data_IF_683577669536
#
_entry.id   IF_683577669536
#
_cell.length_a   1.000
_cell.length_b   1.000
_cell.length_c   1.000
_cell.angle_alpha   90.00
_cell.angle_beta   90.00
_cell.angle_gamma   90.00
#
_symmetry.space_group_name_H-M   'P 1'
#
loop_
_entity.id
_entity.type
_entity.pdbx_description
1 polymer ?
#
# COMPACT_ATOMS: atom_id res chain seq x y z
N UNK A 1 3.87 -5.20 -25.79
CA UNK A 1 3.29 -6.68 -25.58
C UNK A 1 4.56 -6.93 -24.63
N UNK A 2 4.17 -6.87 -23.26
CA UNK A 2 4.92 -7.42 -22.38
C UNK A 2 4.72 -9.08 -22.13
N UNK A 3 5.65 -9.67 -22.27
CA UNK A 3 5.50 -11.23 -21.97
C UNK A 3 4.57 -11.27 -20.91
N UNK A 4 3.48 -11.73 -20.56
CA UNK A 4 2.77 -12.70 -19.41
C UNK A 4 3.94 -14.00 -19.27
N UNK A 5 4.90 -13.42 -18.45
CA UNK A 5 5.91 -14.58 -17.64
C UNK A 5 5.02 -14.80 -16.28
N UNK A 6 4.36 -16.28 -16.51
CA UNK A 6 3.91 -16.67 -14.78
C UNK A 6 5.18 -16.00 -13.62
N UNK A 7 4.32 -15.87 -13.11
CA UNK A 7 5.50 -14.76 -11.87
C UNK A 7 4.92 -15.87 -10.75
N UNK A 8 6.63 -16.27 -10.47
CA UNK A 8 6.95 -17.26 -9.54
C UNK A 8 6.33 -16.92 -8.48
N UNK A 9 5.49 -17.98 -7.80
CA UNK A 9 4.79 -17.97 -6.82
C UNK A 9 4.77 -18.95 -5.43
N UNK A 10 4.82 -18.82 -4.15
CA UNK A 10 5.38 -18.99 -3.02
C UNK A 10 4.41 -19.24 -1.87
N UNK A 11 3.98 -20.05 -1.35
CA UNK A 11 3.16 -19.77 0.09
C UNK A 11 3.99 -20.10 1.10
N UNK A 12 3.66 -18.67 2.11
CA UNK A 12 4.60 -18.39 3.28
C UNK A 12 3.68 -18.14 4.30
N UNK A 13 4.29 -18.10 5.65
CA UNK A 13 3.62 -17.78 6.94
C UNK A 13 4.09 -15.94 6.80
N UNK A 14 3.34 -15.36 7.15
CA UNK A 14 3.65 -13.83 7.31
C UNK A 14 4.10 -13.46 9.05
N UNK A 15 5.56 -13.15 9.22
CA UNK A 15 6.04 -12.90 10.02
C UNK A 15 5.69 -11.25 10.67
N UNK A 16 6.62 -10.43 11.12
CA UNK A 16 6.59 -8.94 11.46
C UNK A 16 6.42 -8.19 10.41
N UNK A 17 5.57 -6.87 10.81
CA UNK A 17 5.23 -5.57 10.13
C UNK A 17 6.59 -5.00 9.44
N UNK A 18 6.73 -4.62 8.09
CA UNK A 18 8.07 -3.51 7.80
C UNK A 18 7.57 -2.27 7.04
N UNK A 19 8.23 -1.54 7.60
CA UNK A 19 8.38 0.18 6.63
C UNK A 19 7.98 -0.43 5.25
N UNK A 20 7.18 0.85 4.86
CA UNK A 20 6.21 0.96 3.59
C UNK A 20 5.35 -0.35 3.22
N UNK A 21 4.32 -0.72 4.23
CA UNK A 21 2.92 -1.31 4.35
C UNK A 21 3.14 -3.01 3.97
N UNK A 22 4.39 -3.19 4.34
CA UNK A 22 5.26 -4.59 3.76
C UNK A 22 5.24 -5.57 5.01
N UNK A 23 5.10 -7.11 5.00
CA UNK A 23 5.45 -7.80 6.37
C UNK A 23 6.45 -8.72 5.88
N UNK A 24 7.24 -9.14 6.70
CA UNK A 24 8.23 -10.01 6.60
C UNK A 24 7.69 -11.55 6.47
N UNK A 25 8.17 -11.93 4.94
CA UNK A 25 8.30 -13.76 5.39
C UNK A 25 9.75 -13.87 4.78
N UNK A 26 9.73 -15.16 5.34
CA UNK A 26 10.88 -15.77 4.78
C UNK A 26 10.81 -17.15 3.71
N UNK A 27 11.39 -17.56 2.64
CA UNK A 27 11.56 -18.31 1.82
C UNK A 27 13.32 -19.10 1.39
N UNK A 28 13.40 -19.86 1.89
CA UNK A 28 14.71 -20.78 1.76
C UNK A 28 15.84 -19.93 2.33
N UNK A 29 15.77 -19.63 3.61
CA UNK A 29 16.38 -18.69 4.45
C UNK A 29 16.47 -16.83 3.64
N UNK A 30 15.75 -16.79 2.33
CA UNK A 30 15.91 -15.24 2.02
C UNK A 30 14.71 -14.52 2.48
N UNK A 31 14.96 -13.58 2.85
CA UNK A 31 13.77 -12.23 3.45
C UNK A 31 13.51 -12.29 2.33
N UNK A 32 12.09 -12.17 2.46
CA UNK A 32 10.59 -11.52 1.77
C UNK A 32 9.57 -10.70 2.15
N UNK A 33 9.77 -9.35 1.46
CA UNK A 33 8.88 -8.24 1.60
C UNK A 33 7.32 -8.47 0.90
N UNK A 34 6.36 -8.69 1.60
CA UNK A 34 5.31 -9.26 0.97
C UNK A 34 4.03 -7.88 0.76
N UNK A 35 3.80 -7.76 -0.24
CA UNK A 35 2.86 -6.39 0.24
C UNK A 35 1.27 -7.17 0.12
N UNK A 36 -0.14 -6.13 0.56
CA UNK A 36 -1.68 -6.86 1.20
C UNK A 36 -1.57 -8.00 2.01
N UNK A 37 -0.43 -8.57 2.73
CA UNK A 37 -0.53 -9.26 3.62
C UNK A 37 -0.57 -8.43 5.24
N UNK A 38 -1.32 -9.63 6.16
CA UNK A 38 -0.51 -8.94 7.82
C UNK A 38 -0.03 -9.85 8.46
N UNK A 39 0.38 -9.05 9.57
CA UNK A 39 1.39 -10.47 10.12
C UNK A 39 0.78 -11.23 11.03
N UNK A 40 1.06 -12.53 11.12
CA UNK A 40 0.21 -13.64 11.49
C UNK A 40 -0.49 -14.44 10.70
N UNK A 41 -0.59 -13.74 9.52
CA UNK A 41 -1.25 -14.82 8.41
C UNK A 41 -0.42 -15.52 8.25
N UNK A 42 -1.01 -17.04 7.76
CA UNK A 42 -0.59 -18.15 7.39
C UNK A 42 -1.18 -18.45 6.05
N UNK A 43 -0.73 -19.32 5.56
CA UNK A 43 -0.82 -20.16 3.89
C UNK A 43 -1.54 -18.83 3.07
N UNK A 44 -0.24 -17.75 3.25
CA UNK A 44 -0.30 -17.24 1.97
C UNK A 44 0.63 -17.25 0.68
N UNK A 45 -0.55 -17.11 -0.17
CA UNK A 45 0.27 -17.46 -1.66
C UNK A 45 0.58 -16.25 -2.07
N UNK A 46 1.99 -15.89 -2.37
CA UNK A 46 2.85 -14.96 -2.93
C UNK A 46 3.47 -14.53 -4.37
N UNK A 47 3.00 -13.95 -5.06
CA UNK A 47 3.31 -13.67 -6.89
C UNK A 47 4.87 -12.86 -6.30
N UNK A 48 5.83 -13.57 -6.30
CA UNK A 48 6.81 -12.96 -6.49
C UNK A 48 7.51 -11.78 -7.41
N UNK A 49 8.14 -10.73 -7.46
CA UNK A 49 8.26 -9.92 -8.49
C UNK A 49 9.51 -10.48 -9.22
N UNK A 50 9.38 -10.10 -10.59
CA UNK A 50 10.69 -10.65 -12.04
C UNK A 50 12.00 -10.10 -11.66
N UNK A 51 11.46 -8.78 -11.13
CA UNK A 51 12.59 -7.45 -10.95
C UNK A 51 13.31 -7.64 -9.97
N UNK A 52 13.10 -8.73 -8.80
CA UNK A 52 14.13 -9.07 -7.55
C UNK A 52 14.26 -10.16 -7.34
N UNK A 53 13.59 -11.05 -8.62
CA UNK A 53 14.35 -12.21 -9.02
C UNK A 53 15.49 -11.99 -9.66
N UNK A 54 15.69 -11.14 -10.85
CA UNK A 54 16.87 -11.03 -11.90
C UNK A 54 18.26 -10.26 -10.76
N UNK A 55 18.06 -10.04 -9.75
CA UNK A 55 19.23 -8.97 -8.90
C UNK A 55 19.63 -10.27 -8.06
N UNK A 56 20.57 -11.12 -8.29
CA UNK A 56 21.50 -12.07 -8.08
C UNK A 56 22.46 -11.84 -6.61
N UNK A 57 22.22 -10.22 -6.45
CA UNK A 57 22.77 -9.72 -4.86
C UNK A 57 21.99 -9.10 -4.10
N UNK A 58 20.81 -9.18 -4.50
CA UNK A 58 20.39 -8.72 -3.45
C UNK A 58 19.65 -9.40 -1.97
N UNK A 59 19.63 -9.45 -0.82
CA UNK A 59 19.69 -9.87 0.48
C UNK A 59 18.06 -10.64 0.72
N UNK A 60 17.30 -9.45 0.08
CA UNK A 60 15.48 -9.38 0.09
C UNK A 60 15.16 -9.97 -1.43
N UNK A 61 13.83 -10.25 -1.65
CA UNK A 61 13.13 -10.02 -2.32
C UNK A 61 11.54 -9.75 -1.72
N UNK A 62 10.83 -9.32 -2.92
CA UNK A 62 9.71 -8.46 -2.97
C UNK A 62 8.64 -9.30 -3.57
N UNK A 63 7.16 -8.92 -3.23
CA UNK A 63 6.12 -9.69 -3.72
C UNK A 63 4.93 -9.23 -3.18
N UNK A 64 3.89 -9.66 -3.64
CA UNK A 64 2.42 -9.19 -3.28
C UNK A 64 1.46 -10.56 -3.15
N UNK A 65 0.81 -10.15 -1.80
CA UNK A 65 -0.18 -11.61 -1.23
C UNK A 65 -1.17 -11.31 -2.64
N UNK A 66 -1.93 -12.52 -2.81
CA UNK A 66 -2.01 -12.93 -4.15
C UNK A 66 -3.82 -13.65 -2.89
N UNK A 67 -3.80 -14.59 -2.06
CA UNK A 67 -4.43 -14.99 -1.74
C UNK A 67 -3.78 -15.54 -0.02
N UNK A 68 -5.00 -15.50 0.70
CA UNK A 68 -4.45 -15.65 2.13
C UNK A 68 -4.95 -17.03 3.18
N UNK A 69 -4.77 -18.12 2.90
CA UNK A 69 -5.58 -19.47 3.67
C UNK A 69 -5.97 -19.10 4.96
N UNK A 70 -5.05 -18.16 6.02
CA UNK A 70 -5.87 -18.24 7.56
C UNK A 70 -5.49 -16.79 7.73
N UNK A 71 -6.43 -15.72 7.53
CA UNK A 71 -7.07 -14.53 7.51
C UNK A 71 -6.61 -13.73 8.94
N UNK A 72 -5.62 -12.53 9.15
CA UNK A 72 -5.83 -12.52 10.51
C UNK A 72 -7.20 -11.85 10.86
N UNK A 73 -7.43 -11.72 12.44
CA UNK A 73 -8.69 -10.95 12.65
C UNK A 73 -9.09 -9.52 12.18
N UNK A 74 -7.81 -8.95 12.25
CA UNK A 74 -7.55 -7.78 11.66
C UNK A 74 -7.96 -7.00 10.92
N UNK A 75 -7.99 -7.98 9.35
CA UNK A 75 -8.36 -8.49 7.97
C UNK A 75 -9.74 -7.44 7.60
N UNK A 76 -10.04 -6.77 7.29
CA UNK A 76 -11.31 -6.56 6.32
C UNK A 76 -11.54 -6.81 4.56
N UNK A 77 -12.46 -6.42 4.14
CA UNK A 77 -12.79 -5.84 2.98
C UNK A 77 -12.00 -4.28 2.61
N UNK A 78 -11.65 -3.89 1.40
CA UNK A 78 -10.65 -2.99 1.06
C UNK A 78 -11.66 -1.79 1.12
N UNK A 79 -11.95 -0.81 1.52
CA UNK A 79 -12.52 0.08 1.84
C UNK A 79 -12.30 1.42 0.77
N UNK A 80 -11.04 1.42 -0.01
CA UNK A 80 -10.60 2.65 -0.87
C UNK A 80 -11.31 1.76 -2.87
N UNK A 81 -12.36 2.67 -3.25
CA UNK A 81 -12.51 2.44 -5.05
C UNK A 81 -11.00 2.43 -5.79
N UNK A 82 -10.37 3.71 -5.13
CA UNK A 82 -8.91 3.58 -5.89
C UNK A 82 -7.99 2.10 -5.85
N UNK A 83 -7.89 2.28 -4.75
CA UNK A 83 -7.04 1.26 -4.52
C UNK A 83 -7.27 -0.37 -5.15
N UNK A 84 -8.64 -0.71 -4.79
CA UNK A 84 -9.31 -1.22 -5.68
C UNK A 84 -9.07 -1.34 -7.09
N UNK A 85 -9.12 -0.33 -8.31
CA UNK A 85 -8.63 0.20 -9.32
C UNK A 85 -7.31 -0.26 -9.72
N UNK A 86 -6.49 -0.53 -8.36
CA UNK A 86 -4.84 -0.63 -8.60
C UNK A 86 -4.10 0.88 -8.47
N UNK A 87 -5.04 1.74 -8.07
CA UNK A 87 -3.84 2.81 -7.49
C UNK A 87 -2.83 2.32 -6.13
N UNK A 88 -1.79 2.89 -6.46
CA UNK A 88 -0.40 2.83 -5.38
C UNK A 88 -0.41 3.33 -4.25
N UNK A 89 -1.63 4.16 -3.86
CA UNK A 89 -1.64 5.06 -2.72
C UNK A 89 -1.96 4.99 -1.29
N UNK A 90 -2.38 3.69 -1.02
CA UNK A 90 -2.66 3.05 0.36
C UNK A 90 -2.41 1.70 0.20
N UNK A 91 -1.57 1.10 0.82
CA UNK A 91 -0.82 0.21 1.39
C UNK A 91 -1.73 -0.49 2.69
N UNK A 92 -2.92 -0.28 3.29
CA UNK A 92 -3.23 -0.96 4.23
C UNK A 92 -5.15 -0.70 4.29
N UNK A 93 -5.26 -0.33 3.30
CA UNK A 93 -6.66 -0.74 3.23
C UNK A 93 -7.84 -1.46 3.88
N UNK A 94 -6.81 -2.70 3.46
CA UNK A 94 -8.04 -3.78 3.91
C UNK A 94 -7.63 -4.21 5.34
N UNK A 95 -7.10 -3.54 6.24
CA UNK A 95 -6.66 -3.63 7.94
C UNK A 95 -7.78 -2.81 8.60
N UNK A 96 -8.11 -3.00 9.50
CA UNK A 96 -9.57 -2.20 10.62
C UNK A 96 -8.00 -1.26 11.24
N UNK A 97 -9.42 -0.31 12.20
CA UNK A 97 -8.41 0.82 12.89
C UNK A 97 -7.27 0.07 14.22
N UNK A 98 -7.74 -0.77 14.31
CA UNK A 98 -6.97 -1.61 15.46
C UNK A 98 -5.47 -2.02 15.11
N UNK A 99 -5.92 -2.92 14.23
CA UNK A 99 -4.77 -3.56 13.19
C UNK A 99 -3.79 -2.93 13.22
N UNK A 100 -4.39 -1.99 12.33
CA UNK A 100 -3.54 -0.43 11.83
C UNK A 100 -3.20 0.38 12.27
N UNK A 101 -3.50 0.57 13.59
CA UNK A 101 -2.44 1.04 14.81
C UNK A 101 -1.29 -0.10 15.09
N UNK A 102 -1.96 -1.10 15.42
CA UNK A 102 -0.63 -1.96 15.89
C UNK A 102 0.37 -2.25 14.91
N UNK A 103 -0.11 -2.74 14.02
CA UNK A 103 0.99 -2.65 12.37
C UNK A 103 1.86 -1.32 12.70
N UNK A 104 1.80 -0.46 12.83
CA UNK A 104 2.71 1.26 12.67
C UNK A 104 3.35 1.12 14.11
N UNK A 105 2.95 0.42 15.20
CA UNK A 105 3.67 0.71 16.50
C UNK A 105 4.45 -0.46 16.19
N UNK A 106 4.24 -1.56 15.88
CA UNK A 106 5.34 -2.44 15.55
C UNK A 106 6.69 -1.89 14.67
N UNK A 107 6.19 -1.46 13.69
CA UNK A 107 7.24 -0.37 12.31
C UNK A 107 8.23 0.46 13.45
N UNK A 108 7.20 1.40 14.36
CA UNK A 108 8.28 2.46 14.66
C UNK A 108 9.01 1.86 15.96
N UNK A 109 8.46 0.80 16.54
CA UNK A 109 9.05 -0.09 17.81
C UNK A 109 10.36 -0.42 17.05
N UNK A 110 10.65 -1.37 16.01
CA UNK A 110 11.39 -2.04 15.11
C UNK A 110 12.42 -1.18 14.46
N UNK A 111 12.15 0.22 13.84
CA UNK A 111 12.79 0.73 13.34
C UNK A 111 13.62 1.49 14.57
N UNK A 112 12.74 1.88 15.52
CA UNK A 112 13.88 2.29 16.74
C UNK A 112 14.84 1.73 17.50
N UNK A 113 14.57 0.60 17.87
CA UNK A 113 15.54 -0.62 17.94
C UNK A 113 16.19 -0.84 16.94
N UNK A 114 16.44 -1.21 15.90
CA UNK A 114 16.99 -1.72 14.83
C UNK A 114 18.41 -0.42 14.00
N UNK A 115 17.69 0.37 14.21
CA UNK A 115 18.40 1.95 13.36
C UNK A 115 18.25 2.99 14.24
N UNK A 116 17.54 3.46 15.47
CA UNK A 116 18.04 4.13 16.64
C UNK A 116 18.57 3.29 17.37
N UNK A 117 18.99 1.98 17.67
CA UNK A 117 19.47 1.06 18.99
C UNK A 117 18.87 1.71 20.30
N UNK A 118 18.05 2.43 20.01
CA UNK A 118 16.65 2.14 21.44
C UNK A 118 16.27 1.07 21.61
N UNK A 119 16.17 0.22 22.88
CA UNK A 119 15.00 -0.46 23.15
C UNK A 119 14.09 -0.04 24.09
N UNK A 120 12.71 0.25 23.41
CA UNK A 120 11.78 0.18 24.34
C UNK A 120 11.14 -1.01 24.24
N UNK A 121 10.10 -0.92 25.17
CA UNK A 121 8.89 -1.94 25.80
C UNK A 121 7.64 -1.16 24.77
N UNK A 122 7.34 -1.89 24.51
CA UNK A 122 5.86 -1.91 23.34
C UNK A 122 4.79 -1.12 24.04
N UNK A 123 4.71 -0.65 25.52
CA UNK A 123 3.84 0.17 26.10
C UNK A 123 4.88 1.44 25.84
N UNK A 124 5.83 1.84 26.01
CA UNK A 124 6.51 2.68 25.47
C UNK A 124 5.90 3.80 24.25
N UNK A 125 5.46 2.95 23.43
CA UNK A 125 4.84 4.05 21.97
C UNK A 125 3.22 3.74 22.20
N UNK A 126 2.68 5.01 22.38
CA UNK A 126 1.54 5.52 22.13
C UNK A 126 0.97 5.54 21.01
N UNK A 127 0.11 5.14 20.41
CA UNK A 127 -0.37 5.22 19.43
C UNK A 127 -1.98 5.48 19.03
N UNK A 128 -2.46 6.74 18.81
CA UNK A 128 -4.02 7.33 18.51
C UNK A 128 -4.48 7.33 16.87
N UNK A 129 -5.53 6.54 17.38
CA UNK A 129 -6.34 7.15 15.69
C UNK A 129 -7.05 8.21 15.85
N UNK A 130 -6.95 9.01 15.01
CA UNK A 130 -7.19 10.74 14.48
C UNK A 130 -8.74 10.56 13.94
N UNK A 131 -9.71 10.70 14.39
CA UNK A 131 -11.25 10.55 13.33
C UNK A 131 -11.32 12.07 12.37
N UNK A 132 -12.07 11.97 11.57
CA UNK A 132 -12.62 10.85 10.78
C UNK A 132 -11.26 9.92 10.34
N UNK A 133 -11.31 8.39 10.24
CA UNK A 133 -10.39 7.61 9.03
C UNK A 133 -10.34 7.95 7.90
N UNK A 134 -11.47 8.23 7.56
CA UNK A 134 -11.67 8.39 5.74
C UNK A 134 -12.17 9.77 5.95
N UNK A 135 -12.30 10.67 4.19
CA UNK A 135 -12.71 12.19 4.52
C UNK A 135 -12.47 12.81 4.78
N UNK A 136 -10.98 12.96 4.86
CA UNK A 136 -10.03 14.01 6.02
C UNK A 136 -9.00 14.70 5.22
N UNK A 137 -8.72 14.41 3.84
CA UNK A 137 -7.79 14.38 3.22
C UNK A 137 -8.34 15.93 2.33
N UNK A 138 -8.17 16.72 2.51
CA UNK A 138 -8.15 18.31 1.71
C UNK A 138 -7.18 18.60 0.60
N UNK A 139 -6.06 17.55 0.13
CA UNK A 139 -5.33 18.07 -0.65
C UNK A 139 -4.43 16.63 -1.42
N UNK A 140 -4.58 17.20 -2.52
CA UNK A 140 -4.10 15.79 -3.51
C UNK A 140 -3.04 16.47 -4.66
N UNK A 141 -2.13 15.37 -4.84
CA UNK A 141 -1.38 15.90 -6.20
C UNK A 141 -1.88 14.39 -7.08
N UNK A 142 -2.33 14.55 -8.18
CA UNK A 142 -2.66 14.05 -9.42
C UNK A 142 -1.78 13.49 -10.26
N UNK A 143 -1.43 12.81 -10.99
CA UNK A 143 -0.95 12.24 -12.35
C UNK A 143 -2.06 12.55 -13.37
N UNK A 144 -1.33 13.24 -14.78
CA UNK A 144 -2.55 12.97 -15.60
C UNK A 144 -1.97 11.91 -16.99
N UNK A 145 -2.51 11.17 -17.39
CA UNK A 145 -2.14 10.55 -18.29
C UNK A 145 -1.95 11.02 -20.04
N UNK A 146 -2.08 10.21 -20.95
CA UNK A 146 -1.46 10.96 -22.29
C UNK A 146 -2.79 11.45 -22.84
N UNK A 147 -4.11 11.05 -22.32
CA UNK A 147 -5.26 11.49 -22.88
C UNK A 147 -5.92 12.88 -22.09
N UNK A 148 -4.92 13.02 -21.51
CA UNK A 148 -5.32 14.78 -20.88
C UNK A 148 -6.00 14.12 -18.90
N UNK A 149 -6.46 13.00 -18.66
CA UNK A 149 -7.53 12.77 -17.75
C UNK A 149 -6.33 12.50 -16.36
N UNK A 150 -6.94 13.40 -15.43
CA UNK A 150 -6.21 13.24 -14.11
C UNK A 150 -6.53 12.37 -12.74
N UNK A 151 -5.60 11.54 -12.19
CA UNK A 151 -5.75 10.72 -11.24
C UNK A 151 -4.71 10.26 -10.90
N UNK A 152 -4.67 9.01 -9.70
CA UNK A 152 -3.74 8.43 -9.02
C UNK A 152 -2.79 7.24 -9.77
N UNK A 153 -1.76 7.73 -9.97
CA UNK A 153 -0.70 6.51 -10.28
C UNK A 153 -0.92 4.87 -9.70
N UNK A 154 -1.11 4.42 -10.40
CA UNK A 154 -1.06 2.94 -9.89
C UNK A 154 0.27 2.47 -9.16
N UNK A 155 0.44 1.63 -8.70
CA UNK A 155 1.86 1.00 -7.99
C UNK A 155 2.95 0.43 -8.74
N UNK A 156 3.89 0.94 -8.64
CA UNK A 156 5.10 1.03 -9.32
C UNK A 156 5.37 1.05 -10.56
N UNK A 157 4.48 1.87 -11.26
CA UNK A 157 3.69 2.17 -12.50
C UNK A 157 3.48 3.94 -12.44
N UNK A 158 4.26 4.12 -13.96
CA UNK A 158 3.01 5.62 -14.71
C UNK A 158 1.72 5.35 -15.03
N UNK A 159 1.52 4.20 -14.56
CA UNK A 159 -0.16 4.60 -15.46
C UNK A 159 -1.30 5.34 -14.38
N UNK A 160 -1.95 5.82 -15.13
CA UNK A 160 -3.24 6.59 -14.13
C UNK A 160 -4.30 6.35 -14.06
N UNK A 161 -5.06 5.49 -13.14
CA UNK A 161 -6.46 5.53 -12.17
C UNK A 161 -7.32 6.56 -12.71
N UNK A 162 -8.23 6.98 -13.29
CA UNK A 162 -8.60 8.53 -13.37
C UNK A 162 -9.70 8.45 -13.10
N UNK A 163 -9.49 9.57 -11.74
CA UNK A 163 -10.54 9.97 -11.04
C UNK A 163 -11.87 9.56 -11.46
N UNK A 164 -12.75 10.02 -12.94
CA UNK A 164 -13.36 9.38 -13.27
C UNK A 164 -13.98 8.04 -13.00
N UNK A 165 -13.07 7.12 -12.92
CA UNK A 165 -12.93 5.75 -12.45
C UNK A 165 -13.19 5.34 -11.32
N UNK A 166 -12.30 5.78 -10.21
CA UNK A 166 -12.44 5.88 -9.40
C UNK A 166 -11.47 7.07 -7.93
N UNK A 167 -12.16 7.17 -6.98
CA UNK A 167 -11.86 7.98 -6.04
C UNK A 167 -11.34 7.58 -4.74
N UNK A 168 -10.72 7.94 -4.23
CA UNK A 168 -9.97 7.70 -2.96
C UNK A 168 -10.76 7.80 -2.05
N UNK A 169 -10.80 7.15 -1.05
CA UNK A 169 -11.81 7.51 0.28
C UNK A 169 -11.30 8.04 0.95
N UNK A 170 -9.81 8.65 1.13
CA UNK A 170 -9.93 9.32 1.88
C UNK A 170 -9.88 11.00 1.84
N UNK A 171 -10.48 11.29 0.57
CA UNK A 171 -10.46 12.54 0.29
C UNK A 171 -11.63 13.15 0.62
N UNK A 172 -11.79 14.16 1.03
CA UNK A 172 -12.79 15.05 1.77
C UNK A 172 -13.67 15.22 0.92
N UNK A 173 -15.26 15.25 0.77
CA UNK A 173 -16.20 15.75 -0.03
C UNK A 173 -15.99 16.86 -0.62
N UNK A 174 -16.03 16.82 -1.90
CA UNK A 174 -15.87 17.94 -3.06
C UNK A 174 -14.05 18.04 -3.34
N UNK A 175 -13.44 17.43 -2.53
CA UNK A 175 -11.78 17.70 -2.99
C UNK A 175 -11.73 17.42 -4.95
N UNK A 176 -11.65 16.67 -5.52
CA UNK A 176 -12.42 16.23 -6.70
C UNK A 176 -13.31 16.69 -7.71
N UNK A 177 -13.93 17.11 -7.40
CA UNK A 177 -15.42 17.40 -7.84
C UNK A 177 -15.30 18.71 -8.92
N UNK A 178 -16.00 17.75 -10.26
CA UNK A 178 -16.14 18.44 -11.66
C UNK A 178 -14.38 18.29 -12.50
N UNK A 179 -13.34 17.84 -11.87
CA UNK A 179 -12.24 17.69 -12.29
C UNK A 179 -11.76 16.80 -13.32
N UNK A 180 -12.57 15.36 -13.56
CA UNK A 180 -13.28 14.60 -14.33
C UNK A 180 -13.71 15.12 -15.60
N UNK A 181 -14.18 16.33 -15.32
CA UNK A 181 -14.93 17.14 -17.31
C UNK A 181 -13.69 18.12 -17.73
N UNK A 182 -12.47 18.05 -16.76
CA UNK A 182 -11.90 19.36 -17.30
C UNK A 182 -10.29 18.63 -17.58
N UNK A 183 -9.62 18.59 -19.13
CA UNK A 183 -8.80 18.17 -19.79
C UNK A 183 -7.29 18.85 -19.31
N UNK A 184 -6.64 18.18 -19.18
CA UNK A 184 -4.74 18.82 -18.74
C UNK A 184 -3.81 18.43 -19.91
N UNK A 185 -2.97 18.94 -19.48
CA UNK A 185 -1.73 18.73 -19.98
C UNK A 185 -1.43 17.79 -20.38
N UNK A 186 -1.04 16.88 -21.14
CA UNK A 186 -0.73 15.65 -20.86
C UNK A 186 0.39 15.38 -20.68
N UNK A 187 0.58 13.68 -19.17
CA UNK A 187 1.97 14.14 -18.49
C UNK A 187 2.25 14.76 -17.30
N UNK A 188 1.61 15.91 -17.23
CA UNK A 188 1.50 16.89 -16.12
C UNK A 188 1.54 16.43 -14.83
N UNK A 189 1.42 17.27 -13.58
CA UNK A 189 0.60 16.85 -12.59
C UNK A 189 -0.17 18.01 -11.85
N UNK A 190 -1.13 17.71 -11.51
CA UNK A 190 -2.62 18.30 -10.81
C UNK A 190 -2.47 17.99 -9.36
N UNK A 191 -2.02 19.75 -8.86
CA UNK A 191 -2.27 19.62 -7.22
C UNK A 191 -3.85 20.09 -7.10
N UNK A 192 -4.20 19.50 -6.29
CA UNK A 192 -5.89 20.09 -5.94
C UNK A 192 -5.93 20.41 -4.25
N UNK A 193 -6.45 21.12 -3.67
CA UNK A 193 -6.63 21.81 -2.35
C UNK A 193 -8.03 22.00 -2.71
N UNK A 194 -9.00 22.18 -1.11
CA UNK A 194 -10.05 22.20 -0.96
C UNK A 194 -10.14 23.57 -0.36
N UNK A 195 -10.37 24.22 -0.97
CA UNK A 195 -10.22 25.67 -0.09
C UNK A 195 -11.48 26.60 0.95
N UNK A 196 -11.42 26.92 1.67
CA UNK A 196 -12.11 27.17 2.96
C UNK A 196 -13.13 28.21 2.45
#
# INVERSE_FOLDING_TARGET
>A
THPTGEREEVTVNLANPAHGGSVIARVDGQVVFVTGGLPGESDVRVALDPASASKSKRSFRTGSAVSVGQPSPHRIEGQCPAAAAGAGCCDLDFVDSEGSIDFKREVVTDQLRRIGRIELSDDRVDTHVLQPTLGWRTRVRLGVNENGRAGLRKKDSHEIVEISVATCAQWAPGLVEGLSEHEFTPNAEVSVSLGD
#
